data_IF_626693104312
#
_entry.id   IF_626693104312
#
_cell.length_a   1.000
_cell.length_b   1.000
_cell.length_c   1.000
_cell.angle_alpha   90.00
_cell.angle_beta   90.00
_cell.angle_gamma   90.00
#
_symmetry.space_group_name_H-M   'P 1'
#
loop_
_entity.id
_entity.type
_entity.pdbx_description
1 polymer ?
#
# COMPACT_ATOMS: atom_id res chain seq x y z
N UNK A 1 5.08 37.87 -11.58
CA UNK A 1 4.82 36.16 -11.36
C UNK A 1 4.23 36.00 -9.68
N UNK A 2 2.65 36.17 -10.26
CA UNK A 2 1.68 36.23 -8.87
C UNK A 2 1.35 34.75 -8.25
N UNK A 3 1.54 34.51 -7.52
CA UNK A 3 0.56 33.26 -6.89
C UNK A 3 0.07 33.16 -5.51
N UNK A 4 -0.93 32.78 -5.25
CA UNK A 4 -0.88 32.15 -3.68
C UNK A 4 -0.70 30.93 -3.08
N UNK A 5 0.49 31.33 -1.74
CA UNK A 5 1.13 30.28 -1.54
C UNK A 5 0.61 29.43 -0.79
N UNK A 6 -0.62 29.55 -0.25
CA UNK A 6 -1.46 28.73 0.65
C UNK A 6 -1.94 28.17 -0.73
N UNK A 7 -2.57 28.48 -1.58
CA UNK A 7 -3.41 27.61 -2.49
C UNK A 7 -2.59 26.67 -2.93
N UNK A 8 -0.75 27.12 -3.76
CA UNK A 8 -0.34 26.04 -4.26
C UNK A 8 0.77 25.34 -3.16
N UNK A 9 0.30 25.45 -1.79
CA UNK A 9 0.84 24.38 -0.84
C UNK A 9 -0.63 23.36 -1.24
N UNK A 10 -1.40 23.60 -0.69
CA UNK A 10 -2.81 23.16 -0.43
C UNK A 10 -3.00 22.05 -1.90
N UNK A 11 -2.99 22.69 -3.29
CA UNK A 11 -3.00 21.95 -4.33
C UNK A 11 -1.89 20.86 -4.82
N UNK A 12 -0.54 21.07 -3.97
CA UNK A 12 0.78 20.28 -4.34
C UNK A 12 0.49 19.00 -3.24
N UNK A 13 0.03 19.55 -2.06
CA UNK A 13 -0.46 18.43 -1.03
C UNK A 13 -1.56 17.56 -1.45
N UNK A 14 -2.73 17.89 -2.03
CA UNK A 14 -4.00 16.92 -2.85
C UNK A 14 -3.20 16.43 -3.57
N UNK A 15 -2.46 16.76 -3.96
CA UNK A 15 -2.06 16.18 -5.90
C UNK A 15 -1.16 15.08 -5.51
N UNK A 16 0.07 15.10 -4.68
CA UNK A 16 1.50 14.53 -3.72
C UNK A 16 0.17 13.21 -3.13
N UNK A 17 -0.90 13.65 -2.20
CA UNK A 17 -1.69 12.70 -1.19
C UNK A 17 -2.44 11.39 -2.77
N UNK A 18 -2.90 12.18 -3.83
CA UNK A 18 -3.57 11.44 -4.16
C UNK A 18 -2.73 10.50 -5.57
N UNK A 19 -1.56 10.86 -5.95
CA UNK A 19 -0.87 10.44 -6.85
C UNK A 19 -0.53 9.34 -5.58
N UNK A 20 -0.19 9.35 -4.48
CA UNK A 20 0.31 8.15 -3.51
C UNK A 20 -0.60 7.03 -3.11
N UNK A 21 -1.85 7.43 -2.88
CA UNK A 21 -2.98 6.66 -2.88
C UNK A 21 -2.94 5.70 -3.98
N UNK A 22 -3.10 6.45 -5.10
CA UNK A 22 -2.85 5.81 -6.77
C UNK A 22 -1.84 4.84 -6.78
N UNK A 23 -0.98 4.86 -6.68
CA UNK A 23 0.45 4.53 -6.35
C UNK A 23 0.18 3.21 -5.26
N UNK A 24 -0.27 3.19 -4.37
CA UNK A 24 -0.34 2.40 -3.40
C UNK A 24 -1.37 1.49 -3.51
N UNK A 25 -2.52 2.04 -4.20
CA UNK A 25 -3.63 0.97 -4.85
C UNK A 25 -3.26 0.43 -5.81
N UNK A 26 -2.04 0.83 -7.04
CA UNK A 26 -1.22 0.32 -8.14
C UNK A 26 -0.92 -0.83 -7.98
N UNK A 27 0.28 -0.75 -6.76
CA UNK A 27 1.43 -1.76 -6.43
C UNK A 27 0.77 -2.56 -4.87
N UNK A 28 -0.15 -2.47 -4.87
CA UNK A 28 -0.50 -3.46 -3.61
C UNK A 28 0.07 -3.17 -2.27
N UNK A 29 0.53 -1.73 -1.85
CA UNK A 29 1.28 -1.59 -1.08
C UNK A 29 0.39 -0.69 -0.13
N UNK A 30 -0.09 -1.32 0.87
CA UNK A 30 -1.17 -0.62 1.90
C UNK A 30 -0.16 0.15 2.71
N UNK A 31 -0.01 1.75 2.68
CA UNK A 31 0.45 2.55 3.34
C UNK A 31 -0.99 3.53 4.45
N UNK A 32 -0.14 3.79 5.81
CA UNK A 32 -0.81 3.95 6.64
C UNK A 32 -1.26 5.44 6.13
N UNK A 33 -2.42 5.66 6.08
CA UNK A 33 -3.38 7.40 5.68
C UNK A 33 -2.12 8.50 6.26
N UNK A 34 -1.61 8.30 7.72
CA UNK A 34 -1.13 9.18 8.72
C UNK A 34 0.14 9.73 7.76
N UNK A 35 0.90 8.59 7.72
CA UNK A 35 2.30 8.67 6.92
C UNK A 35 2.41 9.53 5.61
N UNK A 36 1.26 9.42 4.57
CA UNK A 36 0.98 9.25 3.57
C UNK A 36 0.46 10.80 3.76
N UNK A 37 0.08 11.68 4.81
CA UNK A 37 -0.20 12.62 4.81
C UNK A 37 0.86 13.61 5.09
N UNK A 38 1.52 13.13 5.86
CA UNK A 38 3.03 13.81 6.53
C UNK A 38 3.70 13.65 5.74
N UNK A 39 4.07 12.94 4.70
CA UNK A 39 4.88 13.15 3.33
C UNK A 39 4.55 14.37 2.20
N UNK A 40 3.11 14.21 1.72
CA UNK A 40 2.60 15.20 1.13
C UNK A 40 2.58 16.67 1.53
N UNK A 41 2.50 16.50 3.35
CA UNK A 41 2.67 18.25 3.51
C UNK A 41 4.10 18.45 3.09
N UNK A 42 4.87 17.69 3.63
CA UNK A 42 6.47 18.03 3.80
C UNK A 42 6.53 18.47 2.43
N UNK A 43 6.47 17.21 1.69
CA UNK A 43 6.64 17.68 0.19
C UNK A 43 6.07 18.91 -0.48
N UNK A 44 5.17 19.15 -0.53
CA UNK A 44 4.44 21.19 -0.59
C UNK A 44 4.93 21.80 -0.37
N UNK A 45 6.06 21.72 1.13
CA UNK A 45 6.94 22.71 1.59
C UNK A 45 7.66 23.67 0.42
N UNK A 46 8.34 22.74 -0.08
CA UNK A 46 8.90 23.27 -1.25
C UNK A 46 8.70 24.54 -1.76
N UNK A 47 7.22 24.35 -2.04
CA UNK A 47 6.29 25.59 -3.29
C UNK A 47 6.04 26.36 -2.08
N UNK A 48 6.33 26.38 -1.38
CA UNK A 48 6.52 28.13 -0.50
C UNK A 48 7.54 28.76 -0.50
N UNK A 49 8.65 28.34 -1.10
CA UNK A 49 10.10 28.84 -1.14
C UNK A 49 10.46 29.00 -2.80
N UNK A 50 9.17 29.00 -3.29
CA UNK A 50 9.18 29.32 -5.01
C UNK A 50 10.04 30.55 -5.32
N UNK A 51 10.54 32.00 -4.88
CA UNK A 51 11.24 32.82 -5.34
C UNK A 51 12.86 32.40 -4.49
N UNK A 52 13.00 31.44 -3.84
CA UNK A 52 14.14 31.50 -3.31
C UNK A 52 15.24 30.26 -4.53
N UNK A 53 16.27 31.26 -4.65
CA UNK A 53 17.19 30.51 -6.00
C UNK A 53 17.65 29.02 -5.11
N UNK A 54 17.53 28.15 -5.74
CA UNK A 54 17.93 26.84 -5.16
C UNK A 54 16.90 25.96 -3.97
N UNK A 55 16.01 26.74 -4.16
CA UNK A 55 14.71 26.15 -3.40
C UNK A 55 14.51 24.42 -4.06
N UNK A 56 14.74 24.18 -5.54
CA UNK A 56 14.50 22.75 -5.77
C UNK A 56 15.42 21.74 -5.55
N UNK A 57 16.43 22.03 -4.62
CA UNK A 57 17.63 21.53 -4.08
C UNK A 57 16.77 21.04 -2.47
N UNK A 58 16.11 21.45 -1.93
CA UNK A 58 15.32 21.25 -0.67
C UNK A 58 14.23 20.28 -0.97
N UNK A 59 13.39 20.62 -2.46
CA UNK A 59 12.68 18.96 -3.17
C UNK A 59 13.16 18.32 -3.30
N UNK A 60 14.43 18.06 -4.02
CA UNK A 60 15.35 16.68 -3.92
C UNK A 60 15.74 16.10 -2.72
N UNK A 61 16.43 16.93 -1.88
CA UNK A 61 16.90 16.26 -0.60
C UNK A 61 15.50 15.91 0.34
N UNK A 62 14.40 16.13 0.40
CA UNK A 62 13.44 15.39 0.62
C UNK A 62 12.69 14.04 0.22
N UNK A 63 12.60 14.40 -1.59
CA UNK A 63 12.24 13.41 -2.42
C UNK A 63 13.49 11.95 -1.86
N UNK A 64 14.81 12.09 -1.76
CA UNK A 64 15.92 11.39 -1.45
C UNK A 64 15.42 10.78 0.05
N UNK A 65 15.38 11.34 0.93
CA UNK A 65 14.91 10.94 2.03
C UNK A 65 13.63 9.64 2.23
N UNK A 66 12.62 10.84 1.97
CA UNK A 66 11.05 10.07 1.67
C UNK A 66 11.42 8.54 0.95
N UNK A 67 12.30 8.49 -0.40
CA UNK A 67 12.28 7.06 -0.98
C UNK A 67 13.04 6.03 0.04
N UNK A 68 14.11 6.46 0.82
CA UNK A 68 14.54 5.92 1.81
C UNK A 68 13.59 5.29 2.80
N UNK A 69 13.19 6.32 3.54
CA UNK A 69 12.30 6.32 4.86
C UNK A 69 10.98 5.82 4.62
N UNK A 70 10.37 6.10 3.43
CA UNK A 70 9.10 5.69 3.51
C UNK A 70 8.40 4.53 2.33
N UNK A 71 9.77 4.87 1.14
CA UNK A 71 9.22 3.58 0.14
C UNK A 71 10.21 2.38 0.41
N UNK A 72 11.04 2.34 1.61
CA UNK A 72 11.91 1.43 2.48
C UNK A 72 12.53 0.75 0.64
N UNK A 73 13.13 1.36 -0.18
CA UNK A 73 14.05 1.07 -1.39
C UNK A 73 12.75 0.14 -2.62
N UNK A 74 11.67 0.27 -2.15
CA UNK A 74 10.49 -0.07 -3.18
C UNK A 74 10.49 1.02 -4.26
N UNK A 75 11.41 1.04 -5.07
CA UNK A 75 11.39 2.03 -6.14
C UNK A 75 10.20 2.08 -7.41
N UNK A 76 9.44 0.46 -7.53
CA UNK A 76 8.51 0.40 -8.08
C UNK A 76 7.28 1.12 -7.76
N UNK A 77 6.96 1.25 -6.47
CA UNK A 77 5.77 2.24 -6.36
C UNK A 77 5.86 3.58 -5.64
N UNK A 78 7.38 3.98 -5.83
CA UNK A 78 8.04 5.59 -5.58
C UNK A 78 8.04 6.12 -7.09
N UNK A 79 7.86 4.99 -8.29
CA UNK A 79 8.26 5.80 -9.65
C UNK A 79 6.68 5.74 -10.11
N UNK A 80 6.40 4.89 -9.54
CA UNK A 80 4.41 5.14 -10.07
C UNK A 80 3.76 6.61 -9.12
N UNK A 81 3.78 6.47 -8.36
CA UNK A 81 3.68 7.56 -7.38
C UNK A 81 4.28 9.64 -8.12
N UNK A 82 5.76 9.44 -8.76
CA UNK A 82 6.10 10.31 -9.45
C UNK A 82 5.69 10.50 -10.87
N UNK A 83 5.32 8.77 -11.29
CA UNK A 83 4.68 8.78 -12.65
C UNK A 83 3.56 10.07 -12.66
N UNK A 84 2.03 9.16 -12.01
CA UNK A 84 0.94 9.58 -11.57
C UNK A 84 1.35 11.37 -10.96
N UNK A 85 2.10 11.65 -10.56
CA UNK A 85 2.20 13.38 -9.97
C UNK A 85 2.46 13.95 -11.14
N UNK A 86 3.83 13.35 -12.18
CA UNK A 86 4.07 14.05 -13.35
C UNK A 86 2.93 14.47 -14.47
N UNK A 87 1.91 13.52 -14.57
CA UNK A 87 1.06 13.43 -15.30
C UNK A 87 -0.02 14.39 -14.83
N UNK A 88 -0.18 14.41 -14.09
CA UNK A 88 -1.50 15.50 -12.76
C UNK A 88 -1.03 17.11 -13.22
N UNK A 89 0.30 17.28 -13.21
CA UNK A 89 1.34 18.61 -13.76
C UNK A 89 1.39 18.72 -14.57
N UNK A 90 1.23 17.84 -15.78
CA UNK A 90 1.29 18.04 -17.45
C UNK A 90 0.04 18.53 -17.12
N UNK A 91 -1.22 17.86 -17.03
CA UNK A 91 -2.75 18.16 -17.34
C UNK A 91 -2.99 19.63 -17.11
N UNK A 92 -2.48 19.62 -15.59
CA UNK A 92 -3.12 21.11 -14.78
C UNK A 92 -2.05 21.90 -16.08
N UNK A 93 -1.07 21.96 -16.22
CA UNK A 93 -0.06 22.90 -16.70
C UNK A 93 -1.15 23.00 -18.58
N UNK A 94 -1.61 21.92 -18.86
CA UNK A 94 -1.97 22.12 -20.05
C UNK A 94 -3.77 22.54 -20.64
N UNK A 95 -4.33 23.03 -19.05
CA UNK A 95 -5.51 23.58 -19.44
C UNK A 95 -5.02 25.20 -18.15
N UNK A 96 -3.90 25.37 -18.02
CA UNK A 96 -3.55 27.22 -17.37
C UNK A 96 -3.61 27.45 -15.68
N UNK A 97 -4.04 26.40 -15.68
CA UNK A 97 -4.62 26.13 -14.06
C UNK A 97 -3.08 25.79 -13.11
N UNK A 98 -1.85 25.36 -13.83
CA UNK A 98 -0.34 25.94 -12.86
C UNK A 98 0.89 26.53 -14.02
N UNK A 99 1.94 26.28 -13.16
CA UNK A 99 3.33 26.81 -13.69
C UNK A 99 4.37 26.16 -13.14
N UNK A 100 5.51 26.39 -13.72
CA UNK A 100 6.60 25.88 -13.05
C UNK A 100 8.13 26.67 -12.61
N UNK A 101 8.18 27.45 -11.77
CA UNK A 101 9.57 27.82 -11.40
C UNK A 101 10.14 27.00 -10.23
N UNK A 102 11.98 27.84 -10.60
CA UNK A 102 12.64 26.85 -9.91
C UNK A 102 12.67 25.61 -10.20
N UNK A 103 12.09 24.91 -10.78
CA UNK A 103 11.38 23.69 -11.04
C UNK A 103 10.28 23.03 -10.12
N UNK A 104 9.84 23.85 -9.26
CA UNK A 104 8.76 24.14 -8.48
C UNK A 104 7.50 24.03 -9.17
N UNK A 105 6.53 23.50 -8.53
CA UNK A 105 4.88 23.34 -9.20
C UNK A 105 4.23 24.43 -8.30
N UNK A 106 3.08 25.35 -9.17
CA UNK A 106 2.79 26.53 -8.63
C UNK A 106 1.66 27.12 -9.18
N UNK A 107 0.75 27.26 -8.87
CA UNK A 107 -0.87 27.88 -9.14
C UNK A 107 -0.82 29.42 -9.60
N UNK A 108 -0.87 29.78 -10.53
CA UNK A 108 -1.30 31.10 -10.66
C UNK A 108 -2.41 31.73 -10.14
N UNK A 109 -2.20 32.93 -9.94
CA UNK A 109 -3.70 33.88 -9.62
C UNK A 109 -4.42 33.65 -10.16
N UNK A 110 -4.49 34.09 -11.28
CA UNK A 110 -5.99 33.77 -12.77
C UNK A 110 -6.57 31.70 -12.53
N UNK A 111 -5.78 31.10 -12.13
CA UNK A 111 -6.49 29.85 -11.79
C UNK A 111 -7.34 29.33 -11.17
N UNK A 112 -8.23 29.08 -12.09
CA UNK A 112 -9.75 28.49 -11.53
C UNK A 112 -9.53 27.24 -10.25
N UNK A 113 -9.08 27.57 -8.93
CA UNK A 113 -8.95 26.12 -8.16
C UNK A 113 -10.25 25.23 -8.31
N UNK A 114 -11.42 26.00 -8.47
CA UNK A 114 -12.47 25.47 -8.02
C UNK A 114 -12.51 24.25 -9.14
N UNK A 115 -12.18 24.17 -10.51
CA UNK A 115 -12.15 23.28 -11.27
C UNK A 115 -11.12 21.85 -10.71
N UNK A 116 -9.85 22.80 -9.98
CA UNK A 116 -8.98 21.60 -9.78
C UNK A 116 -9.39 20.66 -8.55
N UNK A 117 -10.36 20.94 -7.76
CA UNK A 117 -10.99 20.25 -6.64
C UNK A 117 -11.97 19.54 -7.13
N UNK A 118 -12.60 20.14 -8.15
CA UNK A 118 -13.76 19.32 -9.18
C UNK A 118 -13.35 17.95 -9.57
N UNK A 119 -11.88 17.82 -10.15
CA UNK A 119 -11.43 16.84 -10.99
C UNK A 119 -10.51 16.23 -10.22
N UNK A 120 -10.08 16.70 -9.14
CA UNK A 120 -9.18 15.56 -7.82
C UNK A 120 -10.84 14.66 -7.25
N UNK A 121 -11.73 15.12 -6.62
CA UNK A 121 -12.93 15.03 -6.43
C UNK A 121 -13.42 13.89 -7.30
N UNK A 122 -13.58 14.03 -8.59
CA UNK A 122 -14.13 13.39 -9.73
C UNK A 122 -13.22 11.81 -9.48
N UNK A 123 -11.40 12.17 -9.56
CA UNK A 123 -10.71 11.36 -9.59
C UNK A 123 -10.55 10.27 -7.91
N UNK A 124 -11.04 11.23 -7.13
CA UNK A 124 -11.10 9.99 -6.15
C UNK A 124 -12.22 9.12 -5.57
N UNK A 125 -13.42 9.85 -6.42
CA UNK A 125 -14.42 8.63 -6.93
C UNK A 125 -14.44 7.66 -7.72
N UNK A 126 -13.56 7.44 -8.58
CA UNK A 126 -13.61 7.11 -9.67
C UNK A 126 -12.59 5.83 -8.68
N UNK A 127 -11.68 6.45 -8.60
CA UNK A 127 -10.59 5.20 -7.69
C UNK A 127 -11.30 4.52 -6.37
N UNK A 128 -12.03 5.15 -5.69
CA UNK A 128 -13.10 4.42 -4.85
C UNK A 128 -14.26 3.80 -5.30
N UNK A 129 -14.67 3.76 -6.62
CA UNK A 129 -15.90 2.64 -7.02
C UNK A 129 -14.87 1.89 -8.15
N UNK A 130 -13.55 2.19 -8.41
CA UNK A 130 -12.74 1.21 -9.10
C UNK A 130 -12.27 0.30 -8.30
N UNK A 131 -11.96 0.49 -7.36
CA UNK A 131 -11.08 -0.06 -5.85
C UNK A 131 -11.26 -1.39 -5.71
N UNK A 132 -12.58 -2.09 -5.77
CA UNK A 132 -12.47 -3.49 -6.32
C UNK A 132 -12.52 -4.27 -7.57
N UNK A 133 -13.29 -3.64 -8.46
CA UNK A 133 -11.93 -4.17 -9.96
C UNK A 133 -10.75 -4.09 -9.53
N UNK A 134 -10.15 -3.40 -9.15
CA UNK A 134 -8.26 -3.00 -8.99
C UNK A 134 -7.85 -4.24 -8.18
N UNK A 135 -8.55 -4.55 -7.20
CA UNK A 135 -8.05 -5.40 -6.11
C UNK A 135 -8.66 -7.02 -6.85
N UNK A 136 -9.51 -7.17 -7.62
CA UNK A 136 -9.63 -8.01 -8.77
C UNK A 136 -8.32 -7.76 -9.61
N UNK A 137 -7.56 -7.28 -9.68
CA UNK A 137 -6.28 -7.24 -10.85
C UNK A 137 -5.41 -7.77 -10.17
N UNK A 138 -5.18 -7.98 -8.70
CA UNK A 138 -3.78 -7.91 -7.84
C UNK A 138 -3.41 -8.99 -8.28
N UNK A 139 -2.21 -8.94 -8.46
CA UNK A 139 -1.14 -10.71 -8.18
C UNK A 139 -1.29 -10.95 -6.97
N UNK A 140 -2.55 -11.97 -7.06
CA UNK A 140 -2.49 -12.76 -5.94
C UNK A 140 -1.23 -13.84 -5.28
N UNK A 141 -0.29 -13.72 -6.10
CA UNK A 141 0.68 -14.50 -6.16
C UNK A 141 1.97 -13.71 -4.62
N UNK A 142 2.51 -14.52 -3.63
CA UNK A 142 3.07 -13.63 -2.96
C UNK A 142 4.18 -14.44 -2.34
N UNK A 143 5.81 -14.23 -1.65
CA UNK A 143 6.36 -14.61 -1.54
C UNK A 143 5.95 -14.70 0.36
N UNK A 144 6.13 -15.79 1.08
CA UNK A 144 5.93 -15.68 2.59
C UNK A 144 7.24 -16.07 3.59
N UNK A 145 7.34 -15.84 4.37
CA UNK A 145 8.20 -16.10 5.61
C UNK A 145 7.91 -16.39 6.56
N UNK A 146 8.00 -17.74 6.75
CA UNK A 146 6.89 -18.48 7.96
C UNK A 146 8.15 -18.49 9.25
N UNK A 147 8.37 -17.90 10.08
CA UNK A 147 9.47 -18.26 11.32
C UNK A 147 9.26 -19.09 12.32
N UNK A 148 9.57 -20.16 12.24
CA UNK A 148 9.39 -21.32 13.30
C UNK A 148 11.09 -21.44 14.13
N UNK A 149 10.68 -22.30 15.55
CA UNK A 149 11.63 -22.51 16.16
C UNK A 149 13.14 -22.34 15.90
N UNK A 150 13.28 -23.62 14.85
CA UNK A 150 14.37 -23.72 14.39
C UNK A 150 14.86 -23.86 13.27
N UNK A 151 13.97 -22.90 11.99
CA UNK A 151 13.80 -22.66 10.76
C UNK A 151 13.26 -22.10 10.12
N UNK A 152 13.44 -21.17 9.50
CA UNK A 152 12.04 -20.37 8.57
C UNK A 152 11.91 -20.85 7.08
N UNK A 153 10.59 -21.13 6.92
CA UNK A 153 10.31 -21.44 5.74
C UNK A 153 9.91 -20.32 4.47
N UNK A 154 10.38 -20.78 3.09
CA UNK A 154 10.59 -19.61 2.46
C UNK A 154 8.93 -20.35 1.46
N UNK A 155 7.87 -20.14 1.32
CA UNK A 155 6.64 -20.39 0.73
C UNK A 155 6.13 -19.52 -0.09
N UNK A 156 5.32 -20.19 -1.44
CA UNK A 156 4.64 -19.26 -2.02
C UNK A 156 3.02 -19.41 -1.93
N UNK A 157 3.05 -17.83 -1.14
CA UNK A 157 1.23 -17.43 -1.25
C UNK A 157 0.61 -17.59 -2.23
N UNK A 158 -0.89 -17.76 -2.00
CA UNK A 158 -1.80 -17.33 -3.07
C UNK A 158 -2.85 -16.76 -2.07
N UNK A 159 -2.97 -15.45 -2.36
CA UNK A 159 -3.75 -14.38 -1.63
C UNK A 159 -5.40 -14.75 -1.95
N UNK A 160 -6.30 -15.15 -1.23
CA UNK A 160 -7.70 -15.53 -0.77
C UNK A 160 -8.28 -14.61 -0.83
N UNK A 161 -9.07 -14.09 -1.37
CA UNK A 161 -9.95 -12.35 -1.09
C UNK A 161 -11.04 -12.84 -0.19
N UNK A 162 -11.50 -14.38 -0.41
CA UNK A 162 -12.57 -14.44 0.58
C UNK A 162 -11.88 -15.50 2.14
N UNK A 163 -10.89 -15.61 2.21
CA UNK A 163 -10.34 -15.80 3.58
C UNK A 163 -10.02 -14.56 4.68
N UNK A 164 -11.00 -14.62 5.06
CA UNK A 164 -11.12 -13.59 5.92
C UNK A 164 -11.27 -14.15 7.94
N UNK A 165 -10.22 -15.63 7.19
CA UNK A 165 -10.72 -16.26 8.97
C UNK A 165 -9.76 -15.59 9.91
N UNK A 166 -10.37 -14.93 11.26
CA UNK A 166 -9.09 -14.40 12.33
C UNK A 166 -9.78 -15.27 13.49
N UNK A 167 -8.73 -15.62 14.40
CA UNK A 167 -8.64 -15.92 15.64
C UNK A 167 -8.31 -14.72 16.46
N UNK A 168 -9.15 -14.35 17.74
CA UNK A 168 -8.84 -12.91 18.34
C UNK A 168 -7.93 -11.61 17.70
N UNK A 169 -8.36 -11.62 16.55
CA UNK A 169 -7.72 -10.55 15.17
C UNK A 169 -6.69 -11.21 14.72
N UNK A 170 -6.13 -12.71 15.10
CA UNK A 170 -4.95 -13.24 14.73
C UNK A 170 -5.46 -13.24 13.18
N UNK A 171 -4.62 -13.12 12.08
CA UNK A 171 -5.34 -14.03 10.51
C UNK A 171 -5.08 -15.72 10.90
N UNK A 172 -5.49 -16.32 9.98
CA UNK A 172 -5.67 -17.69 9.62
C UNK A 172 -4.90 -17.97 8.34
N UNK A 173 -4.04 -19.04 8.04
CA UNK A 173 -3.33 -19.15 6.91
C UNK A 173 -3.55 -20.71 6.64
N UNK A 174 -3.63 -21.08 5.77
CA UNK A 174 -4.18 -22.74 5.23
C UNK A 174 -2.70 -22.80 4.30
N UNK A 175 -2.14 -24.51 4.84
CA UNK A 175 -0.76 -25.25 4.63
C UNK A 175 -1.48 -26.44 4.14
N UNK A 176 -0.58 -26.59 2.96
CA UNK A 176 -0.49 -28.40 2.74
C UNK A 176 -0.25 -29.22 4.24
N UNK A 177 -0.91 -30.51 4.42
CA UNK A 177 -0.67 -31.13 5.64
C UNK A 177 0.71 -31.95 5.00
N UNK A 178 1.45 -31.63 4.17
CA UNK A 178 2.87 -32.21 4.08
C UNK A 178 4.08 -31.20 4.91
N UNK A 179 3.75 -30.04 4.79
CA UNK A 179 4.26 -29.32 6.25
C UNK A 179 4.37 -29.60 7.50
N UNK A 180 3.15 -30.10 8.08
CA UNK A 180 2.57 -30.03 9.51
C UNK A 180 4.02 -30.54 10.33
N UNK A 181 5.40 -31.33 10.07
CA UNK A 181 6.33 -31.67 10.73
C UNK A 181 6.98 -30.65 11.01
N UNK A 182 7.16 -29.44 10.10
CA UNK A 182 7.85 -28.77 10.75
C UNK A 182 7.42 -27.62 12.00
N UNK A 183 5.88 -27.78 11.88
CA UNK A 183 5.44 -26.82 13.28
C UNK A 183 5.09 -27.83 14.82
N UNK A 184 5.40 -29.00 14.34
CA UNK A 184 5.40 -29.93 16.09
C UNK A 184 5.66 -29.18 17.40
N UNK A 185 7.01 -28.57 16.65
CA UNK A 185 7.49 -27.61 17.60
C UNK A 185 6.68 -26.20 18.50
N UNK A 186 5.72 -25.94 17.77
CA UNK A 186 4.73 -24.70 18.00
C UNK A 186 4.10 -24.71 18.55
N UNK A 187 3.44 -23.69 19.58
CA UNK A 187 2.27 -23.69 20.23
C UNK A 187 1.26 -23.87 19.60
N UNK A 188 -0.19 -24.56 19.60
CA UNK A 188 -1.32 -25.19 18.99
C UNK A 188 -2.02 -24.38 19.74
N UNK A 189 -3.08 -23.76 19.17
CA UNK A 189 -4.32 -23.21 19.60
C UNK A 189 -5.42 -23.75 18.70
N UNK A 190 -6.81 -24.12 19.18
CA UNK A 190 -8.16 -24.69 18.39
C UNK A 190 -8.58 -23.59 18.00
N UNK A 191 -8.62 -23.17 16.85
CA UNK A 191 -9.54 -21.94 16.26
C UNK A 191 -11.06 -22.89 16.16
N UNK A 192 -12.21 -22.21 16.30
CA UNK A 192 -13.76 -22.70 16.18
C UNK A 192 -14.03 -22.33 14.58
N UNK A 193 -14.16 -22.52 13.54
CA UNK A 193 -14.07 -22.50 12.09
C UNK A 193 -15.87 -22.32 12.28
N UNK A 194 -16.47 -21.33 11.98
CA UNK A 194 -17.57 -21.42 11.07
C UNK A 194 -18.07 -20.95 9.85
N UNK A 195 -18.26 -22.46 8.95
CA UNK A 195 -18.98 -22.31 7.76
C UNK A 195 -20.26 -22.21 7.45
N UNK A 196 -20.67 -22.00 6.05
CA UNK A 196 -21.93 -21.78 5.88
C UNK A 196 -22.83 -23.10 6.88
N UNK A 197 -22.42 -24.37 6.41
CA UNK A 197 -23.18 -25.84 6.83
C UNK A 197 -22.45 -26.45 8.10
N UNK A 198 -21.26 -26.03 8.55
CA UNK A 198 -20.78 -26.77 9.49
C UNK A 198 -19.80 -25.59 10.30
N UNK A 199 -19.90 -26.27 11.91
CA UNK A 199 -18.71 -26.09 12.82
C UNK A 199 -17.87 -26.55 12.92
N UNK A 200 -16.69 -26.56 13.13
CA UNK A 200 -15.53 -27.19 12.97
C UNK A 200 -14.61 -26.60 13.62
N UNK A 201 -13.99 -27.47 14.92
CA UNK A 201 -12.72 -27.18 15.36
C UNK A 201 -11.69 -27.82 14.61
N UNK A 202 -10.39 -26.65 14.48
CA UNK A 202 -9.37 -26.73 13.69
C UNK A 202 -8.02 -26.72 14.98
N UNK A 203 -7.21 -27.38 13.97
CA UNK A 203 -5.93 -27.15 15.21
C UNK A 203 -4.78 -25.80 14.64
N UNK A 204 -4.42 -25.05 14.82
CA UNK A 204 -3.81 -24.16 14.33
C UNK A 204 -2.27 -24.04 15.40
N UNK A 205 -1.50 -23.88 14.35
CA UNK A 205 0.15 -23.34 15.43
C UNK A 205 0.52 -21.52 14.96
N UNK A 206 0.84 -21.40 16.27
CA UNK A 206 1.29 -20.22 16.26
C UNK A 206 2.24 -19.65 15.65
N UNK A 207 2.49 -18.46 15.19
CA UNK A 207 3.72 -18.71 14.05
C UNK A 207 3.82 -17.17 13.75
N UNK A 208 4.98 -16.40 13.71
CA UNK A 208 5.15 -15.18 12.65
C UNK A 208 5.75 -15.40 11.40
N UNK A 209 5.05 -14.62 10.97
CA UNK A 209 5.29 -14.45 9.32
C UNK A 209 4.92 -13.27 8.73
N UNK A 210 5.85 -13.20 7.47
CA UNK A 210 6.35 -11.68 6.86
C UNK A 210 5.75 -12.05 5.32
N UNK A 211 5.05 -11.36 4.88
CA UNK A 211 5.64 -11.03 3.49
C UNK A 211 6.27 -10.57 2.81
N UNK A 212 6.67 -11.05 1.64
CA UNK A 212 7.96 -10.16 1.29
C UNK A 212 7.80 -8.46 1.09
N UNK A 213 8.61 -7.64 2.10
CA UNK A 213 8.29 -6.28 1.84
C UNK A 213 7.59 -6.06 2.58
N UNK A 214 7.16 -6.65 3.89
CA UNK A 214 6.39 -6.21 4.51
C UNK A 214 6.26 -6.68 6.28
N UNK A 215 6.20 -6.09 7.53
CA UNK A 215 6.54 -6.46 8.50
C UNK A 215 5.94 -7.97 9.10
N UNK A 216 6.58 -8.47 10.10
CA UNK A 216 5.95 -9.60 10.78
C UNK A 216 5.20 -9.29 11.63
N UNK A 217 4.19 -10.10 11.49
CA UNK A 217 3.03 -10.33 12.22
C UNK A 217 2.49 -12.07 12.45
N UNK A 218 1.85 -12.15 13.85
CA UNK A 218 2.05 -13.04 14.62
C UNK A 218 0.11 -13.73 13.47
N UNK A 219 0.59 -15.18 13.13
CA UNK A 219 -0.16 -15.48 12.42
C UNK A 219 -0.74 -17.06 12.57
N UNK A 220 -1.68 -17.61 12.16
CA UNK A 220 -2.08 -19.24 12.72
C UNK A 220 -2.18 -19.95 11.74
N UNK A 221 -1.15 -20.49 11.68
CA UNK A 221 -1.48 -21.85 10.68
C UNK A 221 -2.09 -22.81 10.85
N UNK A 222 -2.58 -23.12 10.26
CA UNK A 222 -3.61 -24.29 9.69
C UNK A 222 -3.26 -25.53 8.60
N UNK A 223 -2.41 -26.62 9.19
CA UNK A 223 -2.16 -27.51 7.99
C UNK A 223 -3.66 -28.63 7.83
N UNK A 224 -3.88 -28.41 5.87
CA UNK A 224 -5.18 -29.33 5.71
C UNK A 224 -4.54 -30.31 4.64
N UNK A 225 -4.88 -31.19 4.81
CA UNK A 225 -5.41 -32.24 3.63
C UNK A 225 -6.15 -31.45 2.57
N UNK A 226 -5.79 -31.45 1.32
CA UNK A 226 -6.21 -31.25 -0.31
C UNK A 226 -5.89 -29.81 0.03
N UNK A 227 -5.41 -29.13 0.14
CA UNK A 227 -5.46 -27.76 -0.11
C UNK A 227 -4.52 -27.89 -1.58
N UNK A 228 -5.80 -27.30 -2.57
CA UNK A 228 -5.40 -27.38 -4.30
C UNK A 228 -5.63 -25.92 -4.51
N UNK A 229 -4.32 -25.44 -4.68
CA UNK A 229 -3.82 -23.84 -4.79
C UNK A 229 -3.36 -23.89 -6.03
N UNK A 230 -3.91 -22.50 -6.96
CA UNK A 230 -3.78 -22.55 -8.05
C UNK A 230 -1.93 -22.21 -8.14
N UNK A 231 -1.58 -22.54 -9.55
CA UNK A 231 -0.22 -21.75 -9.92
C UNK A 231 0.90 -22.15 -8.81
N UNK A 232 0.88 -23.75 -8.57
CA UNK A 232 1.29 -24.49 -7.39
C UNK A 232 1.83 -23.57 -5.88
N UNK A 233 1.15 -22.67 -5.69
CA UNK A 233 1.03 -22.23 -4.32
C UNK A 233 1.01 -22.91 -3.08
N UNK A 234 1.94 -22.85 -2.35
CA UNK A 234 1.81 -23.90 -0.84
C UNK A 234 1.01 -23.66 0.32
N UNK A 235 0.57 -22.13 0.37
CA UNK A 235 -0.01 -21.23 1.08
C UNK A 235 -1.05 -20.43 0.82
N UNK A 236 -2.44 -20.88 1.20
CA UNK A 236 -3.48 -19.68 1.48
C UNK A 236 -3.72 -18.46 1.71
N UNK A 237 -3.32 -17.54 1.63
CA UNK A 237 -3.05 -16.11 2.57
C UNK A 237 -4.23 -15.69 2.51
N UNK A 238 -4.35 -14.92 4.18
CA UNK A 238 -5.61 -14.30 4.70
C UNK A 238 -5.54 -12.97 4.25
N UNK A 239 -6.38 -12.44 3.83
CA UNK A 239 -6.73 -11.16 2.81
C UNK A 239 -6.46 -9.80 4.65
N UNK A 240 -6.58 -10.32 5.78
CA UNK A 240 -6.30 -9.23 6.83
C UNK A 240 -4.48 -9.23 6.93
N UNK A 241 -3.90 -10.14 6.50
CA UNK A 241 -2.31 -9.96 6.75
C UNK A 241 -1.86 -8.13 5.63
N UNK A 242 -3.14 -8.10 4.71
CA UNK A 242 -2.62 -6.70 3.50
C UNK A 242 -2.73 -5.87 4.85
N UNK A 243 -3.87 -5.69 5.74
CA UNK A 243 -4.16 -4.74 6.28
C UNK A 243 -3.72 -3.98 7.56
N UNK A 244 -2.95 -4.84 8.24
CA UNK A 244 -2.00 -5.04 9.16
C UNK A 244 -0.61 -4.21 9.17
N UNK A 245 -0.80 -3.43 8.17
CA UNK A 245 0.68 -3.00 7.57
C UNK A 245 1.28 -1.58 8.17
#
# INVERSE_FOLDING_TARGET
>A
MESYVEVSMLHNTATILLSFLMASYACVQPLPIRKMLVYALALSIPGCLLFFPGSWLFLVLEEVVFFFWQFRFCAKSWMMMQGIRILWYMTSFAFYQGGFHNFLWFVPLHASVYWLWLVYGGMFLLLHVKWKDMLARMDYLYRLQIELADTTLHLKGWLDSGNLLSYEGIPVLFISSSYETYFKKQDIELVVMNTVDDTSVIRCYACLAAIEGCHKHRVLVCCRNHVSLPLNCEVLLNMNMMTLG
#
